data_IF_560670678792
#
_entry.id   IF_560670678792
#
_cell.length_a   1.000
_cell.length_b   1.000
_cell.length_c   1.000
_cell.angle_alpha   90.00
_cell.angle_beta   90.00
_cell.angle_gamma   90.00
#
_symmetry.space_group_name_H-M   'P 1'
#
loop_
_entity.id
_entity.type
_entity.pdbx_description
1 polymer ?
#
# COMPACT_ATOMS: atom_id res chain seq x y z
N UNK A 1 -4.02 -15.30 -5.97
CA UNK A 1 -2.78 -16.17 -5.27
C UNK A 1 -2.24 -15.68 -4.24
N UNK A 2 -2.55 -15.70 -2.50
CA UNK A 2 -1.78 -14.51 -1.91
C UNK A 2 -0.14 -14.90 -1.49
N UNK A 3 0.98 -15.85 -2.68
CA UNK A 3 2.30 -15.64 -2.27
C UNK A 3 2.99 -15.17 -3.25
N UNK A 4 2.45 -14.64 -4.24
CA UNK A 4 3.39 -13.39 -5.02
C UNK A 4 3.61 -11.97 -4.51
N UNK A 5 3.52 -12.00 -3.39
CA UNK A 5 4.22 -10.17 -3.12
C UNK A 5 4.19 -10.18 -1.56
N UNK A 6 5.44 -11.52 -1.14
CA UNK A 6 6.25 -11.60 0.41
C UNK A 6 7.51 -10.92 0.14
N UNK A 7 7.90 -10.87 -1.14
CA UNK A 7 9.29 -10.56 -0.93
C UNK A 7 10.11 -8.92 -1.72
N UNK A 8 8.99 -8.55 -2.36
CA UNK A 8 9.60 -7.31 -2.79
C UNK A 8 9.17 -5.71 -2.06
N UNK A 9 8.80 -6.23 -0.83
CA UNK A 9 8.33 -5.11 0.13
C UNK A 9 9.42 -4.64 0.91
N UNK A 10 10.68 -5.71 1.09
CA UNK A 10 12.04 -4.99 2.37
C UNK A 10 12.97 -4.48 1.46
N UNK A 11 13.10 -4.44 0.04
CA UNK A 11 14.27 -4.46 -0.78
C UNK A 11 14.10 -2.96 -0.91
N UNK A 12 13.01 -2.29 -1.26
CA UNK A 12 12.37 -1.20 -1.59
C UNK A 12 12.97 0.12 -0.32
N UNK A 13 12.72 -0.50 0.68
CA UNK A 13 13.00 0.26 2.27
C UNK A 13 14.09 0.85 2.51
N UNK A 14 14.98 -0.03 1.49
CA UNK A 14 16.61 -0.20 2.51
C UNK A 14 17.43 1.34 1.94
N UNK A 15 16.94 1.91 0.91
CA UNK A 15 18.03 2.79 -0.06
C UNK A 15 17.14 3.93 0.40
N UNK A 16 16.78 4.38 1.51
CA UNK A 16 16.50 5.96 2.21
C UNK A 16 15.83 5.96 3.43
N UNK A 17 17.69 5.86 4.43
CA UNK A 17 17.05 5.69 5.92
C UNK A 17 16.72 7.03 6.81
N UNK A 18 16.67 8.34 5.89
CA UNK A 18 16.71 9.08 6.61
C UNK A 18 15.97 10.42 5.71
N UNK A 19 15.21 10.38 4.98
CA UNK A 19 14.85 11.29 3.87
C UNK A 19 13.07 11.99 4.46
N UNK A 20 13.27 12.07 5.64
CA UNK A 20 12.00 13.27 5.58
C UNK A 20 10.92 12.35 6.16
N UNK A 21 9.76 12.69 7.41
CA UNK A 21 8.29 12.36 7.17
C UNK A 21 8.39 13.88 6.54
N UNK A 22 7.84 12.91 5.05
CA UNK A 22 7.19 14.06 4.15
C UNK A 22 5.66 13.69 4.57
N UNK A 23 4.44 14.90 4.87
CA UNK A 23 3.72 14.97 4.82
C UNK A 23 3.14 15.48 3.63
N UNK A 24 2.84 14.57 2.94
CA UNK A 24 2.58 14.81 1.23
C UNK A 24 1.16 15.45 1.31
N UNK A 25 1.12 16.31 0.46
CA UNK A 25 0.04 17.28 0.31
C UNK A 25 -1.21 16.56 -0.10
N UNK A 26 -1.46 15.41 -1.23
CA UNK A 26 -1.90 13.85 -1.59
C UNK A 26 -1.51 13.18 -1.47
N UNK A 27 -2.21 12.39 -1.50
CA UNK A 27 -2.10 10.40 -1.52
C UNK A 27 -3.29 10.34 -2.56
N UNK A 28 -2.41 9.01 -3.35
CA UNK A 28 -3.86 8.32 -3.83
C UNK A 28 -3.38 6.90 -3.27
N UNK A 29 -4.66 5.89 -3.10
CA UNK A 29 -5.23 4.78 -2.79
C UNK A 29 -5.92 3.95 -3.52
N UNK A 30 -5.37 2.73 -4.15
CA UNK A 30 -5.91 2.17 -5.46
C UNK A 30 -6.40 0.86 -4.09
N UNK A 31 -7.01 -0.03 -4.57
CA UNK A 31 -7.28 -1.01 -3.03
C UNK A 31 -8.63 -1.79 -4.36
N UNK A 32 -8.50 -2.69 -4.42
CA UNK A 32 -8.72 -3.95 -5.06
C UNK A 32 -10.29 -4.61 -5.19
N UNK A 33 -10.79 -4.83 -5.90
CA UNK A 33 -12.40 -5.55 -5.91
C UNK A 33 -11.95 -6.79 -5.08
N UNK A 34 -12.82 -8.04 -4.74
CA UNK A 34 -12.62 -8.82 -3.71
C UNK A 34 -11.98 -10.26 -4.67
N UNK A 35 -11.65 -9.61 -6.00
CA UNK A 35 -10.96 -10.91 -6.87
C UNK A 35 -9.32 -10.51 -6.40
N UNK A 36 -9.06 -8.95 -6.22
CA UNK A 36 -7.54 -8.70 -6.52
C UNK A 36 -7.38 -7.95 -7.41
N UNK A 37 -6.21 -7.70 -7.75
CA UNK A 37 -5.68 -7.36 -9.20
C UNK A 37 -4.77 -8.13 -10.04
N UNK A 38 -5.11 -8.83 -11.18
CA UNK A 38 -4.39 -9.09 -11.66
C UNK A 38 -2.88 -8.55 -11.70
N UNK A 39 -1.53 -9.55 -12.10
CA UNK A 39 -0.50 -9.40 -11.91
C UNK A 39 -0.35 -8.54 -13.01
N UNK A 40 -0.67 -7.94 -14.57
CA UNK A 40 -0.56 -7.13 -15.46
C UNK A 40 -1.02 -5.98 -14.79
N UNK A 41 -2.11 -5.53 -14.00
CA UNK A 41 -2.40 -4.35 -13.43
C UNK A 41 -1.47 -3.75 -12.31
N UNK A 42 -1.19 -4.78 -11.27
CA UNK A 42 -0.32 -4.58 -10.30
C UNK A 42 1.35 -3.98 -11.17
N UNK A 43 1.50 -4.57 -11.79
CA UNK A 43 2.93 -4.22 -12.77
C UNK A 43 2.70 -3.36 -13.51
N UNK A 44 1.18 -2.52 -14.06
CA UNK A 44 1.06 -1.39 -14.46
C UNK A 44 0.99 -0.15 -13.28
N UNK A 45 0.38 -0.64 -12.31
CA UNK A 45 0.56 0.26 -11.15
C UNK A 45 1.93 1.18 -10.59
N UNK A 46 2.62 -0.26 -10.77
CA UNK A 46 3.48 -0.22 -9.66
C UNK A 46 4.93 0.78 -10.98
N UNK A 47 4.94 0.57 -12.50
CA UNK A 47 5.61 1.06 -13.33
C UNK A 47 5.19 2.39 -13.31
N UNK A 48 4.02 2.69 -12.95
CA UNK A 48 3.31 4.18 -12.73
C UNK A 48 3.67 5.03 -11.43
N UNK A 49 4.40 4.20 -10.32
CA UNK A 49 4.78 4.89 -9.66
C UNK A 49 3.86 4.13 -7.98
N UNK A 50 3.26 3.83 -8.18
CA UNK A 50 2.26 3.02 -7.12
C UNK A 50 3.00 2.17 -5.96
N UNK A 51 2.82 1.95 -5.12
CA UNK A 51 4.33 1.46 -4.12
C UNK A 51 2.69 0.69 -3.59
N UNK A 52 3.44 -1.16 -3.49
CA UNK A 52 2.51 -2.03 -2.90
C UNK A 52 2.78 -2.01 -1.40
N UNK A 53 1.24 -2.05 -0.73
CA UNK A 53 1.71 -2.26 0.91
C UNK A 53 0.41 -3.48 1.40
N UNK A 54 0.98 -3.79 2.60
CA UNK A 54 0.49 -4.84 3.03
C UNK A 54 -0.20 -4.38 4.58
N UNK A 55 -1.53 -4.75 4.83
CA UNK A 55 -2.08 -4.80 6.24
C UNK A 55 -2.24 -5.68 7.18
N UNK A 56 -0.77 -6.22 7.32
CA UNK A 56 -0.05 -7.41 7.80
C UNK A 56 -0.99 -8.65 7.57
N UNK A 57 -0.68 -9.70 8.34
CA UNK A 57 -1.01 -11.21 7.42
C UNK A 57 -2.25 -11.70 6.93
N UNK A 58 -3.22 -11.14 7.18
CA UNK A 58 -4.79 -11.28 7.07
C UNK A 58 -5.12 -10.78 5.70
N UNK A 59 -6.11 -11.38 4.98
CA UNK A 59 -6.50 -10.99 3.93
C UNK A 59 -7.58 -10.51 4.22
N UNK A 60 -7.73 -8.95 4.15
CA UNK A 60 -8.83 -8.05 4.70
C UNK A 60 -10.23 -7.81 3.75
N UNK A 61 -11.17 -7.86 4.07
CA UNK A 61 -12.59 -7.83 3.05
C UNK A 61 -11.79 -6.11 2.35
N UNK A 62 -12.36 -6.16 1.14
CA UNK A 62 -12.22 -4.58 0.41
C UNK A 62 -12.67 -3.15 1.17
N UNK A 63 -13.51 -3.24 1.70
CA UNK A 63 -14.55 -2.46 3.09
C UNK A 63 -13.44 -2.40 3.88
N UNK A 64 -13.11 -3.08 4.70
CA UNK A 64 -12.50 -2.93 5.64
C UNK A 64 -10.97 -2.60 5.56
N UNK A 65 -10.17 -3.19 4.17
CA UNK A 65 -9.49 -2.50 4.14
C UNK A 65 -9.23 -1.06 3.53
N UNK A 66 -10.51 -0.67 3.34
CA UNK A 66 -9.97 0.86 2.83
C UNK A 66 -10.87 1.96 4.16
N UNK A 67 -11.17 1.54 5.28
CA UNK A 67 -11.06 1.90 6.34
C UNK A 67 -9.80 2.26 7.20
N UNK A 68 -9.60 0.66 7.12
CA UNK A 68 -8.67 0.59 8.36
C UNK A 68 -6.90 1.35 7.36
N UNK A 69 -6.79 1.48 5.53
CA UNK A 69 -5.89 1.97 5.34
C UNK A 69 -5.86 3.64 5.87
N UNK A 70 -7.01 4.11 5.38
CA UNK A 70 -7.52 6.08 5.66
C UNK A 70 -7.47 6.18 7.52
N UNK A 71 -7.74 5.45 8.05
CA UNK A 71 -7.43 5.56 9.08
C UNK A 71 -6.07 5.53 10.27
N UNK A 72 -4.99 4.31 9.49
CA UNK A 72 -3.28 4.43 10.11
C UNK A 72 -3.12 5.62 9.19
N UNK A 73 -3.48 6.18 7.42
CA UNK A 73 -2.46 7.52 7.19
C UNK A 73 -3.13 8.64 8.13
N UNK A 74 -4.53 8.67 8.50
CA UNK A 74 -4.56 9.76 9.58
C UNK A 74 -3.58 9.63 10.50
N UNK A 75 -3.82 8.60 11.57
CA UNK A 75 -3.09 8.46 12.61
C UNK A 75 -1.66 8.49 12.83
N UNK A 76 -0.96 8.35 11.32
CA UNK A 76 0.49 8.82 10.84
C UNK A 76 0.87 10.15 10.63
N UNK A 77 -0.10 10.45 9.69
CA UNK A 77 0.64 11.74 9.17
C UNK A 77 -1.01 13.30 8.71
N UNK A 78 -2.42 12.79 9.23
CA UNK A 78 -2.98 13.59 9.69
C UNK A 78 -3.39 14.05 10.82
N UNK A 79 -4.39 14.16 11.77
CA UNK A 79 -4.49 14.56 12.66
C UNK A 79 -5.97 13.95 13.68
N UNK A 80 -6.23 12.67 13.21
CA UNK A 80 -6.17 11.48 14.37
C UNK A 80 -5.76 11.37 15.24
#
# INVERSE_FOLDING_TARGET
DARYKMQDTRENLSNHPESCIMNPASLYLLIGPEGGFSKEEVSLAVSKGLITVSLGKRILRAETTAIATVALIQFLLGDI
#
